data_IF_830235783370
#
_entry.id   IF_830235783370
#
_cell.length_a   1.000
_cell.length_b   1.000
_cell.length_c   1.000
_cell.angle_alpha   90.00
_cell.angle_beta   90.00
_cell.angle_gamma   90.00
#
_symmetry.space_group_name_H-M   'P 1'
#
loop_
_entity.id
_entity.type
_entity.pdbx_description
1 polymer ?
#
# COMPACT_ATOMS: atom_id res chain seq x y z
N UNK A 1 24.92 -12.09 -24.61
CA UNK A 1 24.83 -10.31 -24.30
C UNK A 1 23.81 -10.62 -23.19
N UNK A 2 23.80 -10.24 -21.96
CA UNK A 2 23.01 -10.73 -20.96
C UNK A 2 22.48 -8.87 -20.78
N UNK A 3 21.19 -8.36 -21.28
CA UNK A 3 20.69 -6.88 -21.16
C UNK A 3 20.93 -7.20 -19.77
N UNK A 4 21.23 -5.63 -19.12
CA UNK A 4 21.15 -5.41 -17.64
C UNK A 4 19.88 -5.00 -17.50
N UNK A 5 19.07 -5.49 -17.04
CA UNK A 5 17.83 -5.45 -16.22
C UNK A 5 18.02 -4.06 -15.49
N UNK A 6 17.33 -2.89 -15.97
CA UNK A 6 17.37 -1.53 -14.93
C UNK A 6 16.69 -2.33 -13.77
N UNK A 7 17.36 -3.06 -13.01
CA UNK A 7 16.46 -3.52 -11.58
C UNK A 7 16.27 -2.22 -10.84
N UNK A 8 15.22 -1.64 -10.53
CA UNK A 8 15.00 -0.52 -9.99
C UNK A 8 13.78 -1.50 -9.21
N UNK A 9 14.01 -0.85 -7.82
CA UNK A 9 13.16 -1.21 -6.05
C UNK A 9 12.39 0.21 -6.17
N UNK A 10 11.45 -0.24 -5.63
CA UNK A 10 10.65 0.53 -4.86
C UNK A 10 11.02 0.03 -3.44
N UNK A 11 11.03 1.36 -2.74
CA UNK A 11 11.13 1.06 -1.36
C UNK A 11 10.18 2.12 -0.97
N UNK A 12 9.10 1.89 0.43
CA UNK A 12 8.15 2.19 1.10
C UNK A 12 9.08 2.09 2.79
N UNK A 13 8.86 3.57 3.19
CA UNK A 13 8.98 3.17 4.56
C UNK A 13 8.87 4.01 5.35
N UNK A 14 8.42 3.94 6.88
CA UNK A 14 8.28 5.02 7.86
C UNK A 14 9.70 6.37 7.86
N UNK A 15 9.25 7.30 7.62
CA UNK A 15 10.59 8.53 8.23
C UNK A 15 10.46 8.71 9.41
N UNK A 16 10.91 8.29 10.61
CA UNK A 16 10.78 8.49 11.74
C UNK A 16 11.68 9.86 12.18
N UNK A 17 12.23 10.38 11.73
CA UNK A 17 13.14 11.61 11.87
C UNK A 17 12.22 12.58 11.42
N UNK A 18 11.57 12.84 10.24
CA UNK A 18 10.32 13.50 10.30
C UNK A 18 9.16 14.25 11.08
N UNK A 19 9.40 15.66 11.51
CA UNK A 19 8.39 15.84 12.38
C UNK A 19 6.99 16.46 11.58
N UNK A 20 5.73 16.33 11.78
CA UNK A 20 5.08 15.21 11.98
C UNK A 20 5.90 13.70 11.41
N UNK A 21 5.79 12.54 11.99
CA UNK A 21 6.06 11.17 11.03
C UNK A 21 5.40 10.95 9.97
N UNK A 22 6.08 10.72 8.70
CA UNK A 22 5.46 10.42 7.82
C UNK A 22 6.39 9.03 6.89
N UNK A 23 4.91 8.81 6.27
CA UNK A 23 5.66 7.89 4.90
C UNK A 23 6.12 8.52 3.76
N UNK A 24 7.05 7.48 3.34
CA UNK A 24 8.06 8.16 2.40
C UNK A 24 7.95 7.18 1.55
N UNK A 25 8.26 6.87 0.00
CA UNK A 25 8.88 6.38 -0.90
C UNK A 25 10.51 6.90 -1.71
N UNK A 26 10.91 5.30 -2.21
CA UNK A 26 11.91 5.92 -3.17
C UNK A 26 12.02 4.32 -3.82
N UNK A 27 12.04 5.23 -5.38
CA UNK A 27 12.24 4.59 -6.39
C UNK A 27 13.63 4.43 -7.16
N UNK A 28 14.34 3.40 -7.16
CA UNK A 28 15.99 3.17 -7.74
C UNK A 28 16.00 2.76 -9.44
N UNK A 29 16.59 2.91 -9.69
CA UNK A 29 17.05 2.70 -11.25
C UNK A 29 16.53 4.18 -12.40
N UNK A 30 16.34 3.38 -13.57
CA UNK A 30 16.42 4.54 -14.81
C UNK A 30 15.44 5.68 -14.61
N UNK A 31 15.13 6.41 -13.94
CA UNK A 31 13.83 7.95 -13.51
C UNK A 31 14.13 7.36 -12.15
N UNK A 32 14.99 7.64 -11.09
CA UNK A 32 14.92 8.03 -9.69
C UNK A 32 13.63 8.52 -9.29
N UNK A 33 12.79 8.26 -8.24
CA UNK A 33 11.65 9.13 -7.79
C UNK A 33 11.47 8.86 -6.26
N UNK A 34 11.08 9.92 -5.58
CA UNK A 34 10.94 9.53 -4.60
C UNK A 34 9.86 10.88 -4.21
N UNK A 35 9.08 10.52 -3.06
CA UNK A 35 8.00 11.17 -2.51
C UNK A 35 7.15 11.38 -0.95
N UNK A 36 6.34 11.60 -1.12
CA UNK A 36 5.71 11.62 1.16
C UNK A 36 4.78 10.76 0.15
N UNK A 37 3.91 10.19 1.23
CA UNK A 37 3.02 9.29 0.86
C UNK A 37 1.99 9.69 2.52
N UNK A 38 0.97 10.68 1.65
CA UNK A 38 0.72 11.20 2.97
C UNK A 38 -1.27 11.18 3.40
N UNK A 39 -1.31 10.04 2.02
CA UNK A 39 -2.88 9.57 1.66
C UNK A 39 -2.96 8.26 1.56
N UNK A 40 -4.11 7.51 1.34
CA UNK A 40 -4.60 6.23 0.68
C UNK A 40 -4.46 6.12 -0.91
N UNK A 41 -4.72 7.46 -1.30
CA UNK A 41 -4.51 7.97 -2.84
C UNK A 41 -3.42 7.97 -3.17
N UNK A 42 -2.03 8.62 -2.21
CA UNK A 42 -1.05 8.41 -2.58
C UNK A 42 -0.22 7.17 -2.90
N UNK A 43 -0.75 6.12 -1.65
CA UNK A 43 -0.28 5.12 -1.96
C UNK A 43 -0.52 3.97 -3.04
N UNK A 44 -1.74 4.28 -3.15
CA UNK A 44 -2.51 3.73 -4.24
C UNK A 44 -1.87 3.86 -5.76
N UNK A 45 -1.69 5.24 -6.04
CA UNK A 45 -1.04 5.64 -7.19
C UNK A 45 0.37 5.19 -7.06
N UNK A 46 1.25 5.44 -5.94
CA UNK A 46 2.77 4.51 -6.15
C UNK A 46 2.52 3.29 -6.33
N UNK A 47 1.64 2.31 -5.60
CA UNK A 47 1.32 1.17 -5.87
C UNK A 47 1.17 0.88 -7.30
N UNK A 48 0.08 1.19 -8.01
CA UNK A 48 -0.55 1.33 -9.53
C UNK A 48 0.78 1.67 -10.41
N UNK A 49 1.88 2.19 -10.06
CA UNK A 49 2.77 2.61 -10.90
C UNK A 49 4.00 1.89 -10.77
N UNK A 50 4.32 1.60 -9.67
CA UNK A 50 5.99 1.22 -8.97
C UNK A 50 5.64 -0.49 -8.51
N UNK A 51 4.20 -0.83 -7.98
CA UNK A 51 4.26 -1.97 -6.85
C UNK A 51 4.62 -3.64 -7.21
N UNK A 52 4.92 -3.57 -8.43
CA UNK A 52 5.83 -4.61 -9.01
C UNK A 52 7.46 -4.79 -8.39
N UNK A 53 7.56 -3.73 -8.70
CA UNK A 53 9.04 -3.48 -7.85
C UNK A 53 9.39 -3.44 -6.75
N UNK A 54 7.88 -3.41 -5.30
CA UNK A 54 8.34 -3.51 -4.13
C UNK A 54 8.88 -4.70 -3.56
N UNK A 55 9.83 -4.62 -2.95
CA UNK A 55 10.88 -5.69 -2.63
C UNK A 55 11.08 -6.35 -0.76
N UNK A 56 10.95 -4.90 -0.33
CA UNK A 56 11.34 -5.35 0.97
C UNK A 56 10.64 -4.68 1.85
N UNK A 57 9.17 -4.33 1.62
CA UNK A 57 8.14 -4.02 2.76
C UNK A 57 7.07 -5.23 2.52
N UNK A 58 6.76 -6.13 3.88
CA UNK A 58 5.63 -6.57 3.99
C UNK A 58 4.21 -5.54 3.48
N UNK A 59 3.91 -5.71 2.79
CA UNK A 59 1.99 -5.78 3.11
C UNK A 59 1.06 -5.17 3.57
N UNK A 60 1.28 -6.06 4.94
CA UNK A 60 0.97 -5.55 6.44
C UNK A 60 1.46 -4.46 6.74
N UNK A 61 2.18 -4.05 6.75
CA UNK A 61 3.23 -3.17 7.40
C UNK A 61 3.17 -1.92 6.35
N UNK A 62 2.37 -1.63 5.28
CA UNK A 62 1.67 -0.22 4.77
C UNK A 62 1.15 0.35 5.72
N UNK A 63 1.37 1.63 5.17
CA UNK A 63 0.87 2.85 5.81
C UNK A 63 -0.31 2.24 6.26
N UNK A 64 -1.22 2.74 7.61
CA UNK A 64 -2.56 2.61 7.37
C UNK A 64 -3.18 3.50 8.37
N UNK A 65 -3.64 4.89 7.37
CA UNK A 65 -4.15 6.25 7.53
C UNK A 65 -5.39 6.40 8.98
N UNK A 66 -4.90 5.46 9.74
CA UNK A 66 -5.79 6.01 11.11
C UNK A 66 -6.62 4.99 11.19
N UNK A 67 -6.84 3.90 10.28
CA UNK A 67 -8.09 3.03 10.67
C UNK A 67 -8.03 2.37 11.70
N UNK A 68 -9.07 1.48 12.61
CA UNK A 68 -8.57 0.32 12.77
C UNK A 68 -8.52 -0.54 12.77
N UNK A 69 -7.57 -2.02 13.15
CA UNK A 69 -7.35 -3.09 12.29
C UNK A 69 -8.58 -3.86 12.00
N UNK A 70 -9.19 -4.08 11.18
CA UNK A 70 -10.22 -4.97 10.45
C UNK A 70 -10.14 -5.96 10.76
N UNK A 71 -10.82 -6.94 11.48
CA UNK A 71 -11.36 -8.15 12.68
C UNK A 71 -10.92 -9.35 11.89
N UNK A 72 -10.91 -9.47 10.22
CA UNK A 72 -10.58 -10.52 9.43
C UNK A 72 -10.29 -9.42 7.90
N UNK A 73 -9.45 -9.77 7.34
CA UNK A 73 -9.08 -10.08 6.26
C UNK A 73 -8.35 -10.73 5.28
N UNK A 74 -9.00 -11.20 4.14
CA UNK A 74 -7.60 -11.77 3.61
C UNK A 74 -7.95 -10.32 2.11
N UNK A 75 -6.60 -10.29 1.88
CA UNK A 75 -6.30 -9.46 0.54
C UNK A 75 -6.91 -8.05 0.64
N UNK A 76 -6.51 -7.25 2.32
CA UNK A 76 -6.15 -5.76 2.63
C UNK A 76 -5.19 -5.51 3.24
N UNK A 77 -4.64 -4.05 2.52
CA UNK A 77 -3.57 -3.98 3.40
C UNK A 77 -3.60 -2.33 3.47
N UNK A 78 -4.56 -1.99 3.78
CA UNK A 78 -4.37 -0.57 4.17
C UNK A 78 -5.76 -0.17 5.08
N UNK A 79 -5.31 0.30 6.34
CA UNK A 79 -6.61 0.73 6.63
C UNK A 79 -6.92 2.65 6.89
N UNK A 80 -7.62 3.02 6.14
CA UNK A 80 -8.39 4.12 6.21
C UNK A 80 -9.62 3.52 6.87
N UNK A 81 -9.74 5.35 7.27
CA UNK A 81 -11.08 5.49 8.33
C UNK A 81 -12.08 4.83 7.44
N UNK A 82 -12.62 5.66 5.96
CA UNK A 82 -13.21 5.66 5.14
C UNK A 82 -13.12 4.47 4.01
N UNK A 83 -11.94 4.17 3.97
CA UNK A 83 -11.68 3.28 2.84
C UNK A 83 -10.62 2.11 2.93
N UNK A 84 -10.89 1.26 2.09
CA UNK A 84 -9.66 -0.05 2.29
C UNK A 84 -9.13 0.17 0.84
N UNK A 85 -7.33 -0.45 1.28
CA UNK A 85 -6.45 -0.56 -0.38
C UNK A 85 -7.25 -2.07 -0.03
N UNK A 86 -7.28 -2.84 -1.44
CA UNK A 86 -7.47 -4.21 -1.21
C UNK A 86 -7.05 -4.92 -2.84
N UNK A 87 -6.56 -6.08 -3.05
CA UNK A 87 -6.36 -6.94 -4.07
C UNK A 87 -5.24 -7.85 -3.63
N UNK A 88 -4.63 -8.71 -4.65
CA UNK A 88 -3.55 -10.10 -4.40
C UNK A 88 -2.08 -9.62 -5.08
N UNK A 89 -2.13 -8.32 -5.49
CA UNK A 89 -0.73 -8.15 -5.61
C UNK A 89 -0.88 -6.90 -6.38
N UNK A 90 0.43 -6.32 -7.18
CA UNK A 90 0.48 -4.17 -6.73
C UNK A 90 -0.67 -3.94 -8.09
N UNK A 91 -0.46 -4.55 -9.10
CA UNK A 91 -1.31 -3.75 -10.58
C UNK A 91 -2.95 -4.85 -10.13
N UNK A 92 -2.93 -5.31 -9.05
CA UNK A 92 -4.46 -5.61 -8.84
C UNK A 92 -5.78 -4.77 -8.00
N UNK A 93 -4.54 -3.41 -6.95
CA UNK A 93 -5.15 -3.12 -5.82
C UNK A 93 -6.06 -1.91 -6.71
N UNK A 94 -6.84 -2.09 -5.22
CA UNK A 94 -8.30 -1.05 -5.49
C UNK A 94 -8.73 -0.71 -4.30
N UNK A 95 -8.97 0.59 -4.23
CA UNK A 95 -9.68 1.46 -3.04
C UNK A 95 -10.76 1.20 -3.50
N UNK A 96 -11.37 0.92 -2.09
CA UNK A 96 -12.88 0.70 -1.95
C UNK A 96 -13.65 1.05 -0.74
N UNK A 97 -14.77 1.72 -0.94
CA UNK A 97 -15.48 2.39 0.39
C UNK A 97 -15.65 1.29 1.58
N UNK A 98 -15.23 1.25 2.73
CA UNK A 98 -15.41 0.29 4.05
C UNK A 98 -15.98 -0.51 4.01
N UNK A 99 -17.85 0.48 3.85
CA UNK A 99 -19.10 0.05 3.88
C UNK A 99 -19.89 -0.57 2.47
N UNK A 100 -18.57 -0.63 1.79
CA UNK A 100 -19.37 -1.41 0.41
C UNK A 100 -19.67 -2.83 0.63
N UNK A 101 -20.65 -3.52 -0.34
CA UNK A 101 -20.72 -4.87 0.31
C UNK A 101 -19.55 -5.90 -0.75
N UNK A 102 -19.00 -5.13 -1.73
CA UNK A 102 -17.82 -5.55 -1.94
C UNK A 102 -16.63 -5.53 -1.11
N UNK A 103 -16.34 -5.07 0.17
CA UNK A 103 -15.56 -4.74 1.13
C UNK A 103 -15.77 -6.47 1.92
N UNK A 104 -14.44 -7.13 2.59
CA UNK A 104 -14.37 -7.98 3.17
C UNK A 104 -15.26 -8.23 3.83
N UNK A 105 -16.22 -9.16 3.89
CA UNK A 105 -17.59 -9.24 4.20
C UNK A 105 -17.35 -9.57 5.80
N UNK A 106 -18.07 -8.85 6.57
CA UNK A 106 -18.50 -9.20 8.24
C UNK A 106 -19.09 -10.39 8.11
N UNK A 107 -18.32 -11.36 8.21
CA UNK A 107 -19.17 -12.82 8.73
C UNK A 107 -19.05 -12.90 10.42
N UNK A 108 -20.66 -12.08 10.31
CA UNK A 108 -21.29 -12.12 11.73
C UNK A 108 -21.12 -14.07 11.95
N UNK A 109 -20.88 -14.16 13.19
CA UNK A 109 -21.20 -15.74 13.62
C UNK A 109 -22.80 -15.81 13.91
N UNK A 110 -23.25 -16.71 13.06
CA UNK A 110 -24.73 -16.52 13.42
C UNK A 110 -24.91 -17.19 14.51
N UNK A 111 -25.54 -16.74 15.56
CA UNK A 111 -26.04 -17.44 16.96
C UNK A 111 -27.09 -18.38 16.54
#
# INVERSE_FOLDING_TARGET
MSAHASSGALRIFLDTEATPRAWGYHLTGPGPEAGVIDSLDTLADVLSRHGELLTDLPWTELPTFGGPPPPHTTDVWSWDARRLLVGTRPGLLRLIPRDSPDGPRRHLPSR
#
